data_IF_584412859476
#
_entry.id   IF_584412859476
#
_cell.length_a   1.000
_cell.length_b   1.000
_cell.length_c   1.000
_cell.angle_alpha   90.00
_cell.angle_beta   90.00
_cell.angle_gamma   90.00
#
_symmetry.space_group_name_H-M   'P 1'
#
loop_
_entity.id
_entity.type
_entity.pdbx_description
1 polymer ?
#
# COMPACT_ATOMS: atom_id res chain seq x y z
N UNK A 1 16.10 -22.35 20.89
CA UNK A 1 16.33 -22.90 21.64
C UNK A 1 16.98 -24.65 21.00
N UNK A 2 18.06 -24.81 21.15
CA UNK A 2 18.87 -25.91 20.37
C UNK A 2 17.94 -27.77 21.42
N UNK A 3 17.82 -28.79 20.11
CA UNK A 3 17.16 -30.05 20.71
C UNK A 3 18.13 -30.34 21.85
N UNK A 4 19.25 -30.33 21.85
CA UNK A 4 20.37 -30.95 22.71
C UNK A 4 20.17 -30.22 24.34
N UNK A 5 19.70 -29.07 24.15
CA UNK A 5 19.25 -28.22 25.34
C UNK A 5 18.07 -28.62 26.02
N UNK A 6 16.85 -28.88 25.24
CA UNK A 6 15.81 -29.29 25.46
C UNK A 6 15.60 -30.86 26.49
N UNK A 7 16.18 -31.88 25.92
CA UNK A 7 16.76 -32.90 26.33
C UNK A 7 17.72 -32.86 27.46
N UNK A 8 18.13 -32.22 27.78
CA UNK A 8 19.04 -32.00 29.07
C UNK A 8 18.21 -32.08 30.18
N UNK A 9 18.55 -33.29 31.42
CA UNK A 9 17.82 -33.61 32.33
C UNK A 9 18.05 -32.52 33.22
N UNK A 10 19.21 -31.82 33.61
CA UNK A 10 19.37 -30.79 34.49
C UNK A 10 18.94 -29.38 34.24
N UNK A 11 18.53 -29.28 33.00
CA UNK A 11 17.50 -27.98 32.83
C UNK A 11 16.31 -27.78 33.17
N UNK A 12 15.13 -29.28 33.31
CA UNK A 12 13.98 -29.52 33.24
C UNK A 12 13.01 -28.63 32.66
N UNK A 13 13.52 -28.81 31.29
CA UNK A 13 12.86 -28.54 30.11
C UNK A 13 11.51 -29.39 29.60
N UNK A 14 12.04 -30.63 29.84
CA UNK A 14 11.37 -31.66 29.86
C UNK A 14 11.21 -32.63 30.74
N UNK A 15 10.13 -33.12 31.11
CA UNK A 15 9.45 -33.72 32.48
C UNK A 15 8.90 -35.02 32.03
N UNK A 16 9.00 -36.32 32.72
CA UNK A 16 7.84 -37.71 31.74
C UNK A 16 7.53 -37.37 30.64
N UNK A 17 8.99 -37.06 29.64
CA UNK A 17 8.36 -37.16 28.25
C UNK A 17 7.08 -35.80 27.72
N UNK A 18 6.87 -35.10 28.70
CA UNK A 18 5.98 -33.82 28.47
C UNK A 18 6.82 -31.91 28.99
N UNK A 19 6.57 -31.10 27.70
CA UNK A 19 7.14 -30.01 27.65
C UNK A 19 5.80 -28.92 27.80
N UNK A 20 6.06 -27.98 28.25
CA UNK A 20 5.05 -26.82 28.92
C UNK A 20 5.61 -25.91 27.78
N UNK A 21 4.91 -25.59 26.88
CA UNK A 21 4.70 -24.26 25.57
C UNK A 21 3.85 -22.90 26.29
N UNK A 22 4.06 -21.99 26.99
CA UNK A 22 3.31 -20.92 26.83
C UNK A 22 3.66 -20.04 25.98
N UNK A 23 2.55 -19.31 25.57
CA UNK A 23 2.66 -18.61 24.36
C UNK A 23 1.85 -17.47 24.56
N UNK A 24 2.25 -16.06 24.93
CA UNK A 24 1.27 -14.97 25.27
C UNK A 24 1.28 -13.92 23.73
N UNK A 25 -0.13 -14.14 23.84
CA UNK A 25 -0.54 -13.55 22.27
C UNK A 25 -1.19 -12.53 22.36
N UNK A 26 0.13 -11.31 22.47
CA UNK A 26 -1.08 -9.81 22.35
C UNK A 26 -1.61 -9.79 21.28
N UNK A 27 -3.03 -10.32 20.91
CA UNK A 27 -4.16 -9.72 20.26
C UNK A 27 -4.49 -8.56 19.80
N UNK A 28 -4.16 -7.38 19.40
CA UNK A 28 -4.51 -5.96 19.06
C UNK A 28 -5.62 -6.71 18.56
N UNK A 29 -7.15 -6.58 19.18
CA UNK A 29 -7.95 -6.31 18.74
C UNK A 29 -8.53 -4.72 18.39
N UNK A 30 -7.97 -5.12 16.78
CA UNK A 30 -8.85 -4.20 15.57
C UNK A 30 -10.12 -4.63 14.96
N UNK A 31 -10.72 -4.64 16.29
CA UNK A 31 -12.65 -4.61 16.85
C UNK A 31 -13.04 -4.22 15.15
N UNK A 32 -12.36 -3.56 14.62
CA UNK A 32 -13.40 -3.19 13.02
C UNK A 32 -12.49 -2.81 12.27
N UNK A 33 -11.85 -4.37 11.36
CA UNK A 33 -10.41 -4.05 10.39
C UNK A 33 -11.67 -4.42 8.67
N UNK A 34 -13.06 -4.97 9.00
CA UNK A 34 -13.90 -4.54 7.89
C UNK A 34 -14.54 -3.21 7.90
N UNK A 35 -14.74 -2.20 9.35
CA UNK A 35 -15.62 -1.52 9.48
C UNK A 35 -14.42 -0.01 9.64
N UNK A 36 -13.23 0.00 9.90
CA UNK A 36 -12.72 0.75 9.94
C UNK A 36 -12.21 1.94 9.00
N UNK A 37 -13.18 3.22 9.59
CA UNK A 37 -12.94 4.62 8.83
C UNK A 37 -11.77 4.88 8.89
N UNK A 38 -10.78 4.94 7.76
CA UNK A 38 -9.70 5.47 8.04
C UNK A 38 -9.45 7.19 7.78
N UNK A 39 -10.64 7.90 7.15
CA UNK A 39 -11.13 8.87 6.97
C UNK A 39 -11.47 9.82 8.06
N UNK A 40 -12.09 9.09 9.05
CA UNK A 40 -12.61 9.35 10.47
C UNK A 40 -11.82 9.14 11.39
N UNK A 41 -11.12 8.17 11.21
CA UNK A 41 -9.89 8.36 12.16
C UNK A 41 -8.15 8.86 12.19
N UNK A 42 -8.20 9.29 10.71
CA UNK A 42 -6.78 10.03 10.08
C UNK A 42 -7.09 11.06 9.57
N UNK A 43 -7.91 11.90 8.93
CA UNK A 43 -8.58 12.46 7.94
C UNK A 43 -8.26 12.06 6.59
N UNK A 44 -7.69 10.85 6.32
CA UNK A 44 -6.71 10.44 4.91
C UNK A 44 -7.08 9.31 4.70
N UNK A 45 -7.47 9.13 3.12
CA UNK A 45 -7.70 7.82 2.94
C UNK A 45 -6.34 6.78 2.73
N UNK A 46 -6.64 5.69 2.24
CA UNK A 46 -5.77 4.76 1.79
C UNK A 46 -5.85 4.57 0.02
N UNK A 47 -5.29 3.92 -0.66
CA UNK A 47 -5.14 2.90 -2.03
C UNK A 47 -5.37 1.83 -1.70
N UNK A 48 -6.26 1.55 -2.50
CA UNK A 48 -6.59 0.14 -2.41
C UNK A 48 -5.77 -1.16 -3.51
N UNK A 49 -5.09 -1.67 -2.57
CA UNK A 49 -3.55 -2.42 -3.32
C UNK A 49 -4.49 -3.59 -4.21
N UNK A 50 -3.70 -3.65 -5.54
CA UNK A 50 -4.38 -4.35 -6.90
C UNK A 50 -3.51 -5.41 -6.81
N UNK A 51 -2.39 -6.26 -6.08
CA UNK A 51 -1.57 -7.10 -6.30
C UNK A 51 -0.03 -6.44 -5.43
N UNK A 52 0.98 -6.61 -7.00
CA UNK A 52 2.00 -5.79 -6.47
C UNK A 52 2.07 -4.61 -6.23
N UNK A 53 1.17 -3.96 -6.67
CA UNK A 53 1.37 -2.39 -6.66
C UNK A 53 1.40 -1.38 -5.42
N UNK A 54 2.26 -2.41 -4.10
CA UNK A 54 2.27 -1.25 -2.99
C UNK A 54 3.41 -0.28 -2.73
N UNK A 55 4.59 -0.62 -3.74
CA UNK A 55 5.50 0.21 -4.01
C UNK A 55 5.27 1.66 -4.80
N UNK A 56 4.48 1.35 -5.34
CA UNK A 56 3.53 2.23 -6.10
C UNK A 56 2.66 3.29 -5.38
N UNK A 57 1.68 2.47 -4.39
CA UNK A 57 0.60 3.51 -3.64
C UNK A 57 1.82 4.12 -2.43
N UNK A 58 2.57 3.35 -2.18
CA UNK A 58 3.36 4.22 -0.90
C UNK A 58 3.96 5.33 -1.92
N UNK A 59 4.84 5.67 -2.65
CA UNK A 59 5.15 6.72 -3.76
C UNK A 59 4.33 7.62 -3.76
N UNK A 60 3.23 7.29 -4.27
CA UNK A 60 1.60 8.17 -4.50
C UNK A 60 1.30 8.93 -3.39
N UNK A 61 1.20 7.99 -2.32
CA UNK A 61 0.94 8.53 -1.20
C UNK A 61 2.02 9.49 -0.83
N UNK A 62 3.40 9.34 -0.88
CA UNK A 62 4.27 10.29 -0.12
C UNK A 62 4.09 11.49 -1.01
N UNK A 63 3.90 11.47 -2.77
CA UNK A 63 3.71 12.85 -3.63
C UNK A 63 2.55 13.18 -3.58
N UNK A 64 1.55 12.83 -2.58
CA UNK A 64 0.40 13.55 -2.53
C UNK A 64 0.42 14.47 -1.37
N UNK A 65 0.96 14.12 -0.52
CA UNK A 65 1.10 14.75 0.92
C UNK A 65 1.87 16.03 0.56
N UNK A 66 3.01 16.40 -0.78
CA UNK A 66 3.59 17.32 -0.62
C UNK A 66 2.61 18.21 -1.25
N UNK A 67 2.50 19.50 -0.24
CA UNK A 67 1.75 20.45 -1.11
C UNK A 67 1.60 21.25 -2.08
N UNK A 68 2.97 21.25 -2.59
CA UNK A 68 3.44 21.81 -3.69
C UNK A 68 3.96 20.92 -4.74
N UNK A 69 3.62 19.18 -4.76
CA UNK A 69 3.61 18.90 -5.50
C UNK A 69 2.18 18.58 -6.47
N UNK A 70 1.45 18.43 -5.28
CA UNK A 70 -0.22 18.34 -5.35
C UNK A 70 -0.91 19.75 -6.46
N UNK A 71 -0.62 20.43 -6.10
CA UNK A 71 -0.56 22.02 -6.69
C UNK A 71 -0.15 22.34 -7.90
N UNK A 72 0.98 21.58 -8.13
CA UNK A 72 1.52 21.23 -9.14
C UNK A 72 0.85 20.51 -10.75
N UNK A 73 0.61 19.14 -9.55
CA UNK A 73 -0.42 18.29 -10.67
C UNK A 73 -1.73 19.17 -10.97
N UNK A 74 -2.51 19.27 -9.88
CA UNK A 74 -3.41 19.89 -10.89
C UNK A 74 -3.63 21.09 -11.65
N UNK A 75 -2.66 21.86 -12.07
CA UNK A 75 -2.26 23.04 -13.04
C UNK A 75 -1.78 22.13 -14.11
N UNK A 76 -1.39 20.55 -14.34
CA UNK A 76 -0.68 20.22 -15.64
C UNK A 76 -2.11 20.74 -16.50
N UNK A 77 -1.70 20.70 -17.95
CA UNK A 77 -2.30 20.92 -18.71
C UNK A 77 -3.25 19.55 -18.94
N UNK A 78 -4.30 19.28 -18.97
CA UNK A 78 -5.65 18.44 -19.86
C UNK A 78 -6.53 19.05 -20.69
N UNK A 79 -7.18 18.40 -21.25
CA UNK A 79 -7.74 18.66 -22.89
C UNK A 79 -9.19 17.95 -22.22
N UNK A 80 -10.25 18.77 -22.52
CA UNK A 80 -11.54 17.76 -21.95
C UNK A 80 -11.88 16.48 -22.95
N UNK A 81 -11.32 16.51 -23.93
CA UNK A 81 -10.67 14.99 -24.96
C UNK A 81 -9.77 14.31 -24.36
N UNK A 82 -9.44 14.17 -23.39
CA UNK A 82 -8.67 13.13 -22.57
C UNK A 82 -9.07 12.30 -21.98
N UNK A 83 -9.26 11.16 -22.02
CA UNK A 83 -9.05 10.00 -20.88
C UNK A 83 -8.40 9.94 -19.67
N UNK A 84 -9.02 9.70 -18.92
CA UNK A 84 -7.79 9.07 -17.16
C UNK A 84 -6.58 7.84 -17.95
N UNK A 85 -7.94 6.91 -18.46
CA UNK A 85 -6.73 5.70 -19.13
C UNK A 85 -5.84 5.96 -20.25
N UNK A 86 -6.15 7.25 -20.84
CA UNK A 86 -4.80 7.56 -21.78
C UNK A 86 -4.21 8.82 -21.76
N UNK A 87 -4.77 9.36 -20.78
CA UNK A 87 -3.39 10.35 -20.11
C UNK A 87 -2.94 10.27 -18.71
N UNK A 88 -1.63 10.11 -18.38
CA UNK A 88 -1.02 10.51 -17.13
C UNK A 88 -1.39 11.40 -16.48
N UNK A 89 -0.96 12.50 -17.06
CA UNK A 89 -1.79 14.21 -16.19
C UNK A 89 -2.95 13.91 -15.23
N UNK A 90 -4.13 13.61 -16.14
CA UNK A 90 -5.32 13.49 -15.93
C UNK A 90 -5.82 12.36 -14.99
N UNK A 91 -5.01 11.00 -15.07
CA UNK A 91 -5.03 10.05 -14.59
C UNK A 91 -4.72 10.55 -12.90
N UNK A 92 -3.52 11.22 -12.96
CA UNK A 92 -2.77 11.58 -11.57
C UNK A 92 -4.18 12.53 -10.95
N UNK A 93 -4.29 13.33 -11.96
CA UNK A 93 -5.22 14.70 -11.19
C UNK A 93 -6.36 13.92 -10.72
N UNK A 94 -6.74 12.76 -11.42
CA UNK A 94 -7.88 11.92 -10.83
C UNK A 94 -7.95 11.37 -9.74
N UNK A 95 -6.98 10.46 -9.52
CA UNK A 95 -6.26 9.77 -7.91
C UNK A 95 -6.20 11.12 -7.02
N UNK A 96 -5.54 12.14 -7.60
CA UNK A 96 -4.95 13.19 -6.60
C UNK A 96 -6.77 13.75 -5.84
N UNK A 97 -7.62 14.28 -7.05
CA UNK A 97 -8.78 14.53 -6.06
C UNK A 97 -9.41 13.32 -5.64
N UNK A 98 -9.65 12.39 -5.83
CA UNK A 98 -10.44 11.21 -5.19
C UNK A 98 -9.42 10.87 -3.96
N UNK A 99 -8.52 11.02 -3.45
CA UNK A 99 -7.61 11.12 -2.15
C UNK A 99 -8.00 12.28 -1.10
N UNK A 100 -8.82 13.51 -1.92
CA UNK A 100 -8.90 14.54 -1.12
C UNK A 100 -10.72 14.30 -1.02
N UNK A 101 -11.71 13.92 -1.65
CA UNK A 101 -12.77 13.98 -1.70
C UNK A 101 -13.61 12.38 -0.97
N UNK A 102 -12.50 11.68 -1.12
CA UNK A 102 -13.72 10.02 -0.95
C UNK A 102 -13.19 9.69 0.38
N UNK A 103 -14.35 9.01 0.97
CA UNK A 103 -14.44 8.70 1.77
C UNK A 103 -13.97 7.73 2.35
N UNK A 104 -13.31 6.65 1.09
CA UNK A 104 -13.36 5.21 1.26
C UNK A 104 -12.05 5.05 0.13
N UNK A 105 -10.94 3.90 0.63
CA UNK A 105 -9.95 3.97 -0.44
C UNK A 105 -9.97 3.90 -1.77
N UNK A 106 -9.34 4.69 -2.24
CA UNK A 106 -9.70 4.61 -3.63
C UNK A 106 -8.49 3.69 -4.54
N UNK A 107 -8.83 3.38 -6.22
CA UNK A 107 -7.98 2.42 -6.48
C UNK A 107 -7.44 3.23 -8.00
N UNK A 108 -5.87 2.58 -7.87
CA UNK A 108 -4.93 3.52 -9.44
C UNK A 108 -5.60 2.58 -10.27
N UNK A 109 -6.54 1.92 -11.02
CA UNK A 109 -6.70 1.11 -12.21
C UNK A 109 -6.15 2.05 -13.51
N UNK A 110 -6.85 3.20 -13.35
CA UNK A 110 -7.13 4.42 -13.98
C UNK A 110 -5.31 4.98 -14.13
N UNK A 111 -4.79 5.14 -12.97
CA UNK A 111 -3.59 5.14 -13.80
C UNK A 111 -2.27 4.40 -13.88
N UNK A 112 -2.20 3.31 -13.41
CA UNK A 112 -1.55 2.00 -14.04
C UNK A 112 -1.77 1.82 -15.47
N UNK A 113 -3.50 2.12 -16.05
CA UNK A 113 -3.61 2.16 -17.43
C UNK A 113 -3.36 2.98 -18.02
N UNK A 114 -3.30 3.95 -17.53
CA UNK A 114 -2.90 5.54 -18.45
C UNK A 114 -1.02 5.59 -18.90
N UNK A 115 -0.15 4.17 -17.75
CA UNK A 115 1.08 3.77 -17.49
C UNK A 115 1.56 2.63 -19.29
N UNK A 116 0.24 2.06 -19.52
CA UNK A 116 -0.03 1.23 -20.74
C UNK A 116 0.65 0.11 -20.11
N UNK A 117 0.80 -0.03 -18.77
CA UNK A 117 1.21 -1.04 -17.65
C UNK A 117 -0.29 -2.41 -18.03
N UNK A 118 0.00 -3.50 -18.97
CA UNK A 118 -1.06 -4.85 -18.59
C UNK A 118 -1.15 -4.84 -17.54
N UNK A 119 -2.11 -5.73 -16.92
CA UNK A 119 -1.87 -7.07 -16.05
C UNK A 119 -1.01 -7.48 -15.62
N UNK A 120 0.01 -8.20 -16.42
CA UNK A 120 1.58 -8.66 -16.22
C UNK A 120 2.34 -7.66 -15.69
N UNK A 121 2.53 -6.32 -16.43
CA UNK A 121 3.78 -5.23 -15.77
C UNK A 121 3.46 -4.72 -13.80
N UNK A 122 2.01 -4.86 -13.85
CA UNK A 122 0.99 -4.50 -12.74
C UNK A 122 1.86 -5.62 -11.42
N UNK A 123 2.34 -6.81 -11.93
CA UNK A 123 3.28 -7.86 -11.23
C UNK A 123 4.52 -7.96 -11.14
N UNK A 124 5.01 -7.64 -12.07
CA UNK A 124 6.46 -7.04 -11.94
C UNK A 124 6.72 -6.09 -10.59
N UNK A 125 7.65 -6.24 -9.78
CA UNK A 125 8.53 -5.17 -8.83
C UNK A 125 9.21 -3.97 -9.68
N UNK A 126 8.56 -2.92 -10.30
CA UNK A 126 9.46 -1.91 -11.06
C UNK A 126 10.32 -1.58 -9.77
N UNK A 127 11.42 -1.62 -9.61
CA UNK A 127 12.61 -0.79 -8.47
C UNK A 127 12.15 0.59 -8.56
N UNK A 128 11.57 1.57 -7.28
CA UNK A 128 10.92 2.72 -7.22
C UNK A 128 12.15 3.40 -8.31
N UNK A 129 13.64 3.19 -8.45
CA UNK A 129 14.49 4.32 -9.17
C UNK A 129 13.62 4.39 -10.80
N UNK A 130 13.01 2.96 -11.19
CA UNK A 130 12.74 3.36 -13.04
C UNK A 130 11.66 3.99 -13.10
N UNK A 131 10.56 3.92 -12.30
CA UNK A 131 10.20 4.87 -12.43
C UNK A 131 9.87 6.30 -12.51
N UNK A 132 10.80 6.99 -12.26
CA UNK A 132 11.06 8.82 -12.20
C UNK A 132 11.86 9.17 -13.21
N UNK A 133 12.62 7.25 -13.49
CA UNK A 133 13.56 7.89 -14.85
C UNK A 133 12.85 8.01 -16.49
N UNK A 134 12.05 7.38 -16.74
CA UNK A 134 11.04 7.12 -17.38
C UNK A 134 9.93 8.25 -17.80
N UNK A 135 10.18 9.15 -17.22
CA UNK A 135 9.22 10.47 -17.13
C UNK A 135 10.08 11.39 -17.79
N UNK A 136 11.40 11.85 -17.87
CA UNK A 136 11.77 12.81 -17.82
C UNK A 136 11.88 13.14 -19.95
#
# INVERSE_FOLDING_TARGET
>A
MPLSELYDPSRGYLVNDTVVIEAEVAVRKLLDYWSYDSKKKTGYVGLKNQGATCYMNSLLQTQYHIPYFRKAVYHMPTTENDIPTGSIPLALQSLFYKLQYNDTSVATKELTKSFGWDTYDSFMQHDVARTQQSSM
#
